data_IF_705909039842
#
_entry.id   IF_705909039842
#
_cell.length_a   1.000
_cell.length_b   1.000
_cell.length_c   1.000
_cell.angle_alpha   90.00
_cell.angle_beta   90.00
_cell.angle_gamma   90.00
#
_symmetry.space_group_name_H-M   'P 1'
#
loop_
_entity.id
_entity.type
_entity.pdbx_description
1 polymer ?
#
# COMPACT_ATOMS: atom_id res chain seq x y z
N UNK A 1 -23.35 22.02 21.50
CA UNK A 1 -22.04 23.06 22.04
C UNK A 1 -21.26 22.99 20.68
N UNK A 2 -21.15 24.48 20.30
CA UNK A 2 -20.62 24.41 19.00
C UNK A 2 -18.98 24.47 19.46
N UNK A 3 -18.26 24.10 17.95
CA UNK A 3 -17.99 24.97 16.96
C UNK A 3 -16.26 23.90 16.17
N UNK A 4 -16.73 24.12 14.76
CA UNK A 4 -16.68 24.50 13.45
C UNK A 4 -17.19 23.37 12.53
N UNK A 5 -17.16 24.30 11.52
CA UNK A 5 -16.40 23.09 9.93
C UNK A 5 -15.71 24.50 9.04
N UNK A 6 -14.61 23.69 8.18
CA UNK A 6 -14.45 24.21 7.44
C UNK A 6 -14.66 23.22 5.72
N UNK A 7 -14.63 24.18 4.48
CA UNK A 7 -15.20 23.37 3.17
C UNK A 7 -14.52 22.89 2.20
N UNK A 8 -14.46 22.34 1.64
CA UNK A 8 -13.89 22.51 0.18
C UNK A 8 -14.69 21.83 -1.01
N UNK A 9 -15.51 22.20 -1.56
CA UNK A 9 -16.34 22.40 -2.66
C UNK A 9 -16.08 22.62 -3.88
N UNK A 10 -16.58 21.82 -5.11
CA UNK A 10 -15.87 22.19 -6.43
C UNK A 10 -16.20 23.79 -6.71
N UNK A 11 -15.54 24.52 -7.65
CA UNK A 11 -16.32 26.04 -7.73
C UNK A 11 -16.46 25.99 -9.27
N UNK A 12 -18.25 25.87 -9.15
CA UNK A 12 -18.50 26.26 -10.28
C UNK A 12 -18.23 28.08 -11.26
N UNK A 13 -17.30 27.72 -12.64
CA UNK A 13 -17.41 29.42 -12.66
C UNK A 13 -18.47 29.42 -13.73
N UNK A 14 -18.59 30.32 -13.21
CA UNK A 14 -20.01 31.04 -14.22
C UNK A 14 -19.34 31.74 -15.48
N UNK A 15 -19.44 31.58 -17.13
CA UNK A 15 -19.00 32.46 -17.76
C UNK A 15 -20.33 33.26 -18.75
N UNK A 16 -20.38 34.55 -18.88
CA UNK A 16 -21.44 34.98 -19.80
C UNK A 16 -21.44 34.47 -20.99
N UNK A 17 -22.71 34.51 -21.60
CA UNK A 17 -23.20 33.69 -22.96
C UNK A 17 -22.49 33.80 -23.96
N UNK A 18 -21.94 34.92 -24.30
CA UNK A 18 -20.85 35.93 -25.35
C UNK A 18 -19.27 34.52 -25.47
N UNK A 19 -19.40 33.96 -24.50
CA UNK A 19 -18.30 33.23 -24.36
C UNK A 19 -18.09 31.70 -24.99
N UNK A 20 -19.84 31.27 -25.08
CA UNK A 20 -19.72 29.86 -25.10
C UNK A 20 -19.36 29.09 -26.58
N UNK A 21 -18.79 30.05 -27.69
CA UNK A 21 -18.18 29.54 -28.99
C UNK A 21 -17.09 29.07 -28.97
N UNK A 22 -16.20 29.18 -28.11
CA UNK A 22 -14.61 28.80 -27.65
C UNK A 22 -14.46 27.06 -27.12
N UNK A 23 -15.29 27.01 -26.26
CA UNK A 23 -15.57 25.63 -25.49
C UNK A 23 -15.70 24.28 -25.82
N UNK A 24 -15.95 24.26 -27.35
CA UNK A 24 -16.55 23.26 -28.41
C UNK A 24 -15.93 22.43 -28.52
N UNK A 25 -14.54 23.47 -29.26
CA UNK A 25 -12.85 22.78 -29.30
C UNK A 25 -12.47 22.34 -28.04
N UNK A 26 -12.69 21.96 -27.02
CA UNK A 26 -11.20 22.01 -26.13
C UNK A 26 -11.60 20.55 -25.07
N UNK A 27 -12.58 19.73 -25.39
CA UNK A 27 -12.43 18.50 -24.95
C UNK A 27 -12.36 17.54 -26.15
N UNK A 28 -11.51 17.38 -27.19
CA UNK A 28 -10.62 17.15 -28.17
C UNK A 28 -9.49 17.45 -27.53
N UNK A 29 -8.67 18.85 -27.40
CA UNK A 29 -7.00 18.93 -26.91
C UNK A 29 -7.10 18.39 -25.39
N UNK A 30 -7.83 18.21 -23.76
CA UNK A 30 -7.78 17.42 -23.13
C UNK A 30 -7.44 16.11 -23.42
N UNK A 31 -8.68 15.41 -24.27
CA UNK A 31 -8.03 14.42 -24.38
C UNK A 31 -7.03 13.47 -25.37
N UNK A 32 -6.42 14.79 -26.09
CA UNK A 32 -5.35 14.37 -26.80
C UNK A 32 -4.40 14.31 -25.90
N UNK A 33 -4.13 15.55 -24.89
CA UNK A 33 -3.45 15.44 -23.80
C UNK A 33 -3.41 14.41 -22.87
N UNK A 34 -4.03 13.91 -22.49
CA UNK A 34 -3.76 12.59 -21.53
C UNK A 34 -3.16 11.21 -22.52
N UNK A 35 -3.94 11.54 -24.07
CA UNK A 35 -3.31 10.27 -25.09
C UNK A 35 -1.80 10.76 -25.28
N UNK A 36 -1.21 12.13 -24.85
CA UNK A 36 0.22 12.57 -25.74
C UNK A 36 0.92 12.17 -24.12
N UNK A 37 -0.03 12.68 -23.03
CA UNK A 37 1.01 12.36 -21.77
C UNK A 37 0.80 10.63 -21.54
N UNK A 38 0.21 9.63 -21.75
CA UNK A 38 0.22 8.53 -21.68
C UNK A 38 1.56 7.78 -23.10
N UNK A 39 1.62 8.60 -24.22
CA UNK A 39 2.26 8.24 -25.04
C UNK A 39 3.46 8.54 -24.83
N UNK A 40 3.86 9.63 -24.21
CA UNK A 40 5.33 10.25 -24.41
C UNK A 40 5.91 9.32 -22.59
N UNK A 41 4.71 8.93 -22.00
CA UNK A 41 4.99 8.14 -20.51
C UNK A 41 5.25 8.62 -19.09
N UNK A 42 4.75 9.83 -19.60
CA UNK A 42 4.50 11.11 -18.11
C UNK A 42 3.80 10.53 -16.97
N UNK A 43 2.65 9.87 -17.47
CA UNK A 43 1.41 8.94 -16.32
C UNK A 43 1.92 7.88 -15.77
N UNK A 44 2.69 7.64 -14.68
CA UNK A 44 2.81 6.44 -14.08
C UNK A 44 1.57 5.74 -13.66
N UNK A 45 1.63 4.45 -13.86
CA UNK A 45 0.37 3.40 -13.65
C UNK A 45 0.08 3.02 -12.44
N UNK A 46 -1.04 3.44 -12.04
CA UNK A 46 -1.32 2.93 -10.43
C UNK A 46 -1.49 1.82 -10.19
N UNK A 47 -1.69 1.63 -8.79
CA UNK A 47 -1.66 -0.10 -9.02
C UNK A 47 -2.17 0.00 -7.38
N UNK A 48 -3.05 -1.12 -6.71
CA UNK A 48 -3.90 -0.54 -5.89
C UNK A 48 -2.61 -2.00 -5.04
N UNK A 49 -2.48 -1.70 -3.92
CA UNK A 49 -2.00 -2.62 -2.89
C UNK A 49 -2.49 -2.67 -1.69
N UNK A 50 -2.42 -3.98 -0.53
CA UNK A 50 -3.02 -3.83 0.78
C UNK A 50 -1.97 -3.71 1.38
N UNK A 51 -2.32 -3.04 2.86
CA UNK A 51 -1.08 -3.13 3.78
C UNK A 51 -1.89 -3.88 5.04
N UNK A 52 -1.25 -5.10 5.46
CA UNK A 52 -1.96 -5.86 6.20
C UNK A 52 -1.05 -6.54 7.30
N UNK A 53 -1.40 -7.36 8.35
CA UNK A 53 -0.74 -7.58 9.62
C UNK A 53 -0.99 -7.12 10.32
N UNK A 54 -0.86 -7.38 11.91
CA UNK A 54 -1.22 -7.23 13.35
C UNK A 54 -0.92 -5.71 13.84
N UNK A 55 -1.74 -5.07 14.48
CA UNK A 55 -1.45 -3.96 15.28
C UNK A 55 0.06 -3.64 15.71
N UNK A 56 0.30 -2.61 15.55
CA UNK A 56 1.84 -1.98 16.28
C UNK A 56 2.90 -2.57 15.23
N UNK A 57 2.15 -3.60 14.04
CA UNK A 57 3.20 -4.05 13.20
C UNK A 57 4.89 -2.77 12.63
N UNK A 58 3.55 -1.41 12.49
CA UNK A 58 4.09 -0.55 11.98
C UNK A 58 3.96 0.10 10.28
N UNK A 59 2.68 -0.66 9.74
CA UNK A 59 2.12 -0.35 8.52
C UNK A 59 2.05 1.08 8.47
N UNK A 60 1.55 1.40 8.79
CA UNK A 60 1.24 3.09 8.98
C UNK A 60 2.52 4.05 8.85
N UNK A 61 3.55 3.40 9.65
CA UNK A 61 5.14 4.38 9.72
C UNK A 61 5.70 4.08 7.91
N UNK A 62 5.64 2.61 7.61
CA UNK A 62 6.59 1.86 6.48
C UNK A 62 5.95 3.12 5.38
N UNK A 63 4.43 3.24 5.36
CA UNK A 63 3.92 4.18 4.28
C UNK A 63 3.69 5.40 4.25
N UNK A 64 3.94 5.84 5.51
CA UNK A 64 4.22 7.29 5.86
C UNK A 64 6.37 7.84 5.02
N UNK A 65 6.48 6.79 5.48
CA UNK A 65 8.16 6.49 5.47
C UNK A 65 8.53 6.81 3.65
N UNK A 66 7.90 5.83 2.93
CA UNK A 66 8.04 5.88 1.64
C UNK A 66 7.12 6.90 0.79
N UNK A 67 6.30 7.96 1.46
CA UNK A 67 6.14 9.17 0.60
C UNK A 67 7.32 10.31 0.97
N UNK A 68 7.42 10.95 -0.24
CA UNK A 68 8.60 12.19 -0.29
C UNK A 68 8.20 12.97 1.03
N UNK A 69 9.17 13.59 1.71
CA UNK A 69 9.58 14.14 2.92
C UNK A 69 8.66 15.30 3.14
N UNK A 70 8.20 15.47 2.15
CA UNK A 70 7.10 16.97 2.99
C UNK A 70 6.10 16.57 2.50
N UNK A 71 5.32 14.85 2.47
CA UNK A 71 4.47 14.43 2.55
C UNK A 71 3.73 13.91 3.96
N UNK A 72 5.29 13.46 4.66
CA UNK A 72 5.18 12.76 5.96
C UNK A 72 4.56 12.77 6.69
N UNK A 73 3.52 12.28 7.44
CA UNK A 73 3.20 12.67 8.50
C UNK A 73 4.44 12.88 10.13
N UNK A 74 4.17 13.50 10.93
CA UNK A 74 5.45 13.70 11.96
C UNK A 74 4.44 12.53 13.30
N UNK A 75 3.42 12.73 13.55
CA UNK A 75 2.51 12.29 14.21
C UNK A 75 1.88 10.50 13.44
N UNK A 76 1.41 10.07 14.08
CA UNK A 76 1.07 8.44 13.46
C UNK A 76 0.55 8.05 14.53
N UNK A 77 -0.72 7.98 14.26
CA UNK A 77 -1.97 7.18 15.34
C UNK A 77 -2.41 5.82 15.04
N UNK A 78 -2.54 5.06 15.88
CA UNK A 78 -3.30 3.67 15.35
C UNK A 78 -4.64 3.62 14.82
N UNK A 79 -4.51 3.26 13.13
CA UNK A 79 -5.70 3.55 12.31
C UNK A 79 -6.94 2.56 12.40
N UNK A 80 -7.99 3.28 12.64
CA UNK A 80 -9.36 2.64 12.76
C UNK A 80 -10.15 2.30 11.38
N UNK A 81 -10.59 1.19 11.19
CA UNK A 81 -10.88 0.83 10.18
C UNK A 81 -10.07 0.61 8.86
N UNK A 82 -9.52 1.32 7.98
CA UNK A 82 -8.53 1.74 6.96
C UNK A 82 -8.47 2.92 6.86
N UNK A 83 -7.11 3.30 6.04
CA UNK A 83 -7.09 4.46 5.24
C UNK A 83 -6.63 4.32 3.70
N UNK A 84 -6.94 5.14 2.83
CA UNK A 84 -6.47 4.83 1.38
C UNK A 84 -5.39 6.17 1.38
N UNK A 85 -3.75 5.58 1.55
CA UNK A 85 -2.55 6.56 1.24
C UNK A 85 -2.15 6.48 -0.47
N UNK A 86 -1.19 7.28 -0.78
CA UNK A 86 -0.47 7.42 -2.04
C UNK A 86 0.82 7.57 -1.47
N UNK A 87 1.83 6.92 -1.99
CA UNK A 87 3.11 6.77 -2.18
C UNK A 87 3.61 6.59 -3.98
N UNK A 88 4.73 6.99 -4.43
CA UNK A 88 5.64 7.01 -5.78
C UNK A 88 6.68 6.45 -5.98
N UNK A 89 7.04 5.14 -6.55
CA UNK A 89 8.55 4.55 -7.06
C UNK A 89 9.06 5.20 -8.27
N UNK A 90 9.92 4.63 -8.77
CA UNK A 90 10.98 4.67 -10.15
C UNK A 90 9.42 4.98 -11.05
N UNK A 91 8.39 4.35 -11.06
CA UNK A 91 8.12 3.55 -12.73
C UNK A 91 6.50 3.19 -12.24
N UNK A 92 5.97 3.26 -10.70
CA UNK A 92 4.60 3.04 -10.20
C UNK A 92 4.27 4.06 -9.99
N UNK A 93 2.45 4.62 -9.31
CA UNK A 93 2.30 5.22 -8.35
C UNK A 93 1.23 3.68 -7.65
N UNK A 94 1.63 4.03 -6.44
CA UNK A 94 1.43 2.74 -5.51
C UNK A 94 -0.06 3.52 -5.01
N UNK A 95 -1.47 2.87 -4.79
CA UNK A 95 -2.45 3.47 -3.76
C UNK A 95 -2.36 2.18 -3.04
N UNK A 96 -2.61 2.45 -1.68
CA UNK A 96 -2.40 1.67 -0.42
C UNK A 96 -3.07 1.55 0.34
N UNK A 97 -3.70 0.58 0.64
CA UNK A 97 -5.16 0.45 1.61
C UNK A 97 -4.46 -0.02 2.78
N UNK A 98 -4.32 0.62 4.13
CA UNK A 98 -3.66 0.42 5.44
C UNK A 98 -4.79 0.11 5.73
N UNK A 99 -4.81 -1.48 6.18
CA UNK A 99 -5.58 -1.96 6.89
C UNK A 99 -5.21 -1.96 8.47
N UNK A 100 -6.20 -1.58 9.43
CA UNK A 100 -6.41 -1.85 10.88
C UNK A 100 -5.72 -3.29 11.02
N UNK A 101 -4.64 -3.45 11.93
CA UNK A 101 -4.47 -4.65 12.62
C UNK A 101 -5.02 -5.34 14.07
N UNK A 102 -5.85 -4.46 14.23
CA UNK A 102 -6.41 -4.76 15.55
C UNK A 102 -7.28 -5.52 15.27
N UNK A 103 -7.55 -6.91 16.23
CA UNK A 103 -8.27 -7.84 16.16
C UNK A 103 -9.97 -7.55 15.82
N UNK A 104 -10.59 -6.50 16.53
CA UNK A 104 -11.79 -6.07 16.03
C UNK A 104 -12.19 -5.47 14.48
N UNK A 105 -10.92 -5.55 13.99
CA UNK A 105 -10.85 -4.54 12.27
C UNK A 105 -10.66 -5.45 11.33
N UNK A 106 -9.81 -6.85 11.86
CA UNK A 106 -9.28 -7.54 10.31
C UNK A 106 -10.23 -8.33 9.57
N UNK A 107 -11.54 -8.15 10.33
CA UNK A 107 -12.52 -8.35 8.89
C UNK A 107 -13.02 -7.77 8.04
N UNK A 108 -12.53 -6.58 8.22
CA UNK A 108 -12.43 -5.88 7.16
C UNK A 108 -11.57 -5.87 6.02
N UNK A 109 -10.14 -6.66 6.01
CA UNK A 109 -9.38 -7.29 5.19
C UNK A 109 -10.05 -7.62 3.83
N UNK A 110 -11.09 -8.47 4.10
CA UNK A 110 -11.90 -9.48 3.05
C UNK A 110 -12.54 -8.71 2.05
N UNK A 111 -12.98 -7.39 2.44
CA UNK A 111 -14.02 -6.31 1.53
C UNK A 111 -13.15 -6.08 0.70
N UNK A 112 -11.81 -5.99 0.65
CA UNK A 112 -11.06 -4.97 -0.08
C UNK A 112 -9.83 -6.31 -1.02
N UNK A 113 -9.71 -7.52 -0.73
CA UNK A 113 -8.87 -8.64 -1.37
C UNK A 113 -9.34 -8.47 -2.67
N UNK A 114 -10.26 -8.30 -3.58
CA UNK A 114 -10.51 -8.16 -4.63
C UNK A 114 -9.94 -7.16 -5.72
N UNK A 115 -9.56 -5.94 -4.70
CA UNK A 115 -9.14 -4.66 -5.61
C UNK A 115 -7.43 -4.64 -5.15
N UNK A 116 -6.42 -5.89 -4.49
CA UNK A 116 -5.35 -5.72 -4.15
C UNK A 116 -4.51 -6.74 -5.42
N UNK A 117 -3.92 -5.60 -5.75
CA UNK A 117 -2.98 -6.18 -7.21
C UNK A 117 -2.02 -6.92 -6.83
N UNK A 118 -1.17 -6.41 -5.50
CA UNK A 118 -0.23 -6.78 -4.63
C UNK A 118 -0.85 -7.22 -2.75
N UNK A 119 0.31 -7.46 -2.14
CA UNK A 119 -0.10 -7.18 -0.75
C UNK A 119 1.62 -6.83 -0.23
N UNK A 120 1.40 -6.19 0.51
CA UNK A 120 2.63 -5.39 1.70
C UNK A 120 2.11 -5.99 2.85
N UNK A 121 2.52 -6.96 3.89
CA UNK A 121 2.75 -7.77 5.15
C UNK A 121 3.81 -7.50 5.86
N UNK A 122 3.30 -6.82 6.94
CA UNK A 122 4.16 -6.51 8.18
C UNK A 122 3.98 -6.94 9.25
N UNK A 123 5.39 -7.43 9.62
CA UNK A 123 5.37 -7.93 11.27
C UNK A 123 6.47 -7.45 11.73
N UNK A 124 6.45 -7.43 13.63
CA UNK A 124 7.08 -7.04 14.33
C UNK A 124 8.32 -8.04 14.49
N UNK A 125 9.08 -7.72 14.33
CA UNK A 125 10.19 -8.75 14.44
C UNK A 125 10.54 -8.86 15.64
N UNK A 126 10.47 -8.22 16.27
CA UNK A 126 10.55 -8.16 17.95
C UNK A 126 9.16 -8.83 18.89
N UNK A 127 8.31 -8.87 18.53
CA UNK A 127 6.91 -9.59 18.76
C UNK A 127 7.00 -11.34 18.71
N UNK A 128 7.92 -11.69 19.34
CA UNK A 128 8.25 -13.19 19.35
C UNK A 128 7.08 -13.95 20.30
N UNK A 129 6.06 -13.55 20.24
CA UNK A 129 4.84 -13.91 20.64
C UNK A 129 3.43 -14.09 20.34
N UNK A 130 3.44 -12.89 18.98
CA UNK A 130 2.34 -12.48 18.62
C UNK A 130 2.63 -13.04 17.32
N UNK A 131 3.75 -13.89 16.69
CA UNK A 131 4.52 -14.95 15.30
C UNK A 131 3.18 -15.78 15.12
N UNK A 132 2.71 -16.07 16.17
CA UNK A 132 2.08 -17.39 15.64
C UNK A 132 0.78 -16.72 15.49
N UNK A 133 0.25 -15.67 15.72
CA UNK A 133 -0.61 -14.97 15.35
C UNK A 133 -0.84 -14.41 14.07
N UNK A 134 0.35 -13.25 13.54
CA UNK A 134 1.03 -13.62 12.09
C UNK A 134 0.75 -14.76 11.19
N UNK A 135 1.12 -15.67 11.60
CA UNK A 135 1.29 -17.03 10.89
C UNK A 135 -0.15 -17.07 10.71
N UNK A 136 -1.06 -17.20 11.29
CA UNK A 136 -2.45 -17.75 11.65
C UNK A 136 -3.52 -16.54 10.55
N UNK A 137 -3.18 -15.28 10.82
CA UNK A 137 -4.09 -14.39 9.70
C UNK A 137 -3.38 -14.32 8.30
N UNK A 138 -2.08 -14.95 8.27
CA UNK A 138 -1.39 -14.67 6.76
C UNK A 138 -1.72 -16.16 6.50
N UNK A 139 -1.93 -17.41 7.00
CA UNK A 139 -2.72 -18.07 6.62
C UNK A 139 -4.30 -18.37 6.40
N UNK A 140 -5.17 -17.64 6.91
CA UNK A 140 -6.57 -17.16 6.55
C UNK A 140 -6.31 -15.75 5.12
N UNK A 141 -5.55 -15.37 5.02
CA UNK A 141 -5.23 -14.44 3.89
C UNK A 141 -5.05 -15.17 2.66
N UNK A 142 -4.06 -16.14 2.90
CA UNK A 142 -3.88 -16.89 1.98
C UNK A 142 -4.89 -17.92 1.20
N UNK A 143 -5.55 -18.13 2.16
CA UNK A 143 -6.85 -19.70 1.62
C UNK A 143 -8.15 -18.78 1.23
N UNK A 144 -8.40 -17.80 1.51
CA UNK A 144 -9.66 -16.68 1.58
C UNK A 144 -9.57 -16.84 -0.30
N UNK A 145 -10.73 -17.32 -0.92
CA UNK A 145 -11.32 -17.61 -2.39
C UNK A 145 -10.92 -16.47 -3.06
N UNK A 146 -10.92 -15.48 -2.73
CA UNK A 146 -10.57 -14.09 -3.56
C UNK A 146 -8.96 -13.67 -3.50
N UNK A 147 -8.64 -14.97 -2.88
CA UNK A 147 -6.40 -14.67 -2.93
C UNK A 147 -6.13 -15.87 -3.30
N UNK A 148 -6.72 -17.12 -3.01
CA UNK A 148 -6.52 -18.00 -3.00
C UNK A 148 -5.65 -18.34 -4.79
N UNK A 149 -6.54 -18.12 -5.04
CA UNK A 149 -6.34 -18.27 -6.86
C UNK A 149 -5.51 -17.72 -7.54
N UNK A 150 -5.12 -16.38 -6.98
CA UNK A 150 -4.38 -15.18 -7.47
C UNK A 150 -2.67 -15.14 -7.39
N UNK A 151 -2.42 -15.22 -8.51
CA UNK A 151 -0.81 -15.14 -8.34
C UNK A 151 -0.23 -14.10 -8.35
N UNK A 152 -0.88 -13.34 -7.04
CA UNK A 152 -0.13 -11.51 -6.38
C UNK A 152 1.26 -11.57 -6.22
N UNK A 153 2.06 -10.69 -6.06
CA UNK A 153 2.73 -10.56 -5.49
C UNK A 153 2.65 -10.06 -3.83
N UNK A 154 4.03 -10.79 -2.83
CA UNK A 154 3.54 -10.50 -1.45
C UNK A 154 5.05 -10.08 -0.96
N UNK A 155 4.92 -8.92 -0.57
CA UNK A 155 6.14 -8.61 0.21
C UNK A 155 5.99 -9.03 1.69
N UNK A 156 7.10 -9.40 2.39
CA UNK A 156 7.09 -9.26 3.32
C UNK A 156 8.21 -7.98 4.19
N UNK A 157 7.55 -7.44 4.83
CA UNK A 157 8.00 -6.89 6.08
C UNK A 157 8.64 -7.67 7.28
N UNK A 158 9.75 -7.68 7.80
CA UNK A 158 10.80 -7.97 8.74
C UNK A 158 10.93 -6.84 9.15
N UNK A 159 10.08 -6.01 10.02
CA UNK A 159 9.64 -4.89 10.62
C UNK A 159 10.60 -4.48 12.36
N UNK A 160 10.85 -3.32 12.25
CA UNK A 160 11.63 -3.12 13.67
C UNK A 160 12.85 -3.53 14.15
N UNK A 161 13.54 -3.75 12.69
CA UNK A 161 14.92 -4.06 13.00
C UNK A 161 16.23 -3.45 14.09
N UNK A 162 15.79 -2.16 14.41
CA UNK A 162 16.09 -1.13 15.37
C UNK A 162 16.43 -2.11 16.84
N UNK A 163 15.49 -2.69 17.23
CA UNK A 163 15.07 -3.54 18.17
C UNK A 163 16.34 -4.42 18.54
N UNK A 164 17.01 -4.43 19.82
CA UNK A 164 17.95 -5.59 20.28
C UNK A 164 17.18 -6.76 20.35
N UNK A 165 15.68 -7.25 20.43
CA UNK A 165 15.27 -8.36 20.13
C UNK A 165 14.65 -8.97 18.84
N UNK A 166 14.90 -8.09 18.37
CA UNK A 166 14.41 -8.74 16.81
C UNK A 166 14.97 -10.05 15.86
N UNK A 167 14.00 -10.79 15.52
CA UNK A 167 13.94 -11.89 14.61
C UNK A 167 14.81 -11.13 13.64
N UNK A 168 15.57 -12.16 12.76
CA UNK A 168 15.95 -11.77 11.15
C UNK A 168 14.57 -11.81 10.52
N UNK A 169 15.05 -11.81 9.30
CA UNK A 169 14.28 -12.08 8.61
C UNK A 169 14.23 -13.37 7.92
N UNK A 170 15.16 -13.75 7.81
CA UNK A 170 15.27 -15.62 8.02
C UNK A 170 14.42 -16.11 8.99
N UNK A 171 14.64 -15.74 10.47
CA UNK A 171 13.99 -16.49 11.13
C UNK A 171 12.33 -15.74 11.41
N UNK A 172 12.01 -15.15 11.01
CA UNK A 172 10.64 -14.70 11.06
C UNK A 172 10.27 -15.74 9.57
N UNK A 173 10.53 -15.72 8.39
CA UNK A 173 10.16 -16.16 7.15
C UNK A 173 10.66 -18.10 7.55
N UNK A 174 11.01 -18.58 8.55
CA UNK A 174 10.86 -20.05 8.96
C UNK A 174 9.97 -19.91 9.85
N UNK A 175 9.75 -18.70 10.86
CA UNK A 175 8.59 -19.10 11.62
C UNK A 175 6.92 -18.85 11.17
N UNK A 176 7.39 -18.12 10.13
CA UNK A 176 5.75 -18.34 9.06
C UNK A 176 5.98 -19.32 8.27
N UNK A 177 6.81 -20.12 8.24
CA UNK A 177 6.84 -21.05 7.06
C UNK A 177 6.44 -20.43 5.48
N UNK A 178 6.97 -19.48 5.20
CA UNK A 178 6.95 -19.12 4.28
C UNK A 178 7.38 -19.43 2.72
N UNK A 179 7.99 -20.76 2.82
CA UNK A 179 8.79 -21.57 2.38
C UNK A 179 7.42 -22.35 1.73
N UNK A 180 5.97 -22.36 2.29
CA UNK A 180 5.26 -23.33 1.72
C UNK A 180 4.39 -22.63 0.58
N UNK A 181 4.44 -21.22 0.75
CA UNK A 181 4.19 -20.62 -0.37
C UNK A 181 4.62 -20.42 -1.67
N UNK A 182 4.06 -21.53 -2.43
CA UNK A 182 4.55 -22.00 -3.85
C UNK A 182 4.13 -21.49 -4.84
N UNK A 183 2.85 -21.01 -4.77
CA UNK A 183 1.65 -20.34 -5.90
C UNK A 183 2.02 -18.63 -6.16
N UNK A 184 2.39 -17.96 -4.83
CA UNK A 184 2.85 -16.85 -5.37
C UNK A 184 4.26 -16.14 -5.45
N UNK A 185 5.06 -15.53 -5.85
CA UNK A 185 5.55 -14.95 -6.05
C UNK A 185 5.93 -13.97 -4.38
N UNK A 186 7.22 -13.98 -3.54
CA UNK A 186 7.35 -14.18 -2.82
C UNK A 186 8.59 -12.93 -2.03
N UNK A 187 9.29 -12.00 -1.40
CA UNK A 187 9.75 -11.62 -1.08
C UNK A 187 10.20 -11.17 0.52
N UNK A 188 11.20 -11.10 1.42
CA UNK A 188 11.04 -10.96 2.86
C UNK A 188 12.17 -9.65 3.03
N UNK A 189 12.15 -8.47 3.30
CA UNK A 189 12.99 -7.35 3.74
C UNK A 189 12.73 -7.25 4.97
N UNK A 190 14.08 -7.19 5.87
CA UNK A 190 14.62 -6.56 7.15
C UNK A 190 14.50 -5.51 6.75
N UNK A 191 13.96 -4.62 7.90
CA UNK A 191 13.58 -3.04 7.99
C UNK A 191 13.25 -2.46 8.97
N UNK A 192 13.24 -1.15 9.13
CA UNK A 192 12.96 -0.12 9.94
C UNK A 192 12.55 1.31 9.35
N UNK A 193 11.41 1.03 9.87
CA UNK A 193 10.12 2.16 9.65
C UNK A 193 10.59 3.74 9.72
N UNK A 194 11.68 3.85 10.96
CA UNK A 194 11.76 5.06 11.29
C UNK A 194 12.61 5.39 10.73
N UNK A 195 13.41 4.75 10.28
CA UNK A 195 15.21 5.35 9.37
C UNK A 195 14.72 4.89 8.57
N UNK A 196 13.97 4.49 7.61
CA UNK A 196 13.63 3.80 6.61
C UNK A 196 14.69 3.08 5.81
N UNK A 197 15.30 2.17 6.60
CA UNK A 197 16.36 1.06 5.93
C UNK A 197 15.23 -0.52 5.58
N UNK A 198 15.55 -0.73 4.81
CA UNK A 198 15.29 -1.87 3.87
C UNK A 198 13.80 -1.66 2.91
N UNK A 199 13.55 -0.54 3.08
CA UNK A 199 12.08 0.12 2.33
C UNK A 199 12.25 -0.08 1.33
N UNK A 200 12.99 0.36 0.58
CA UNK A 200 13.21 0.67 -1.02
C UNK A 200 13.61 -0.40 -2.27
N UNK A 201 14.12 -1.36 -0.89
CA UNK A 201 14.58 -2.73 -1.85
C UNK A 201 13.70 -3.26 -1.86
N UNK A 202 12.68 -3.69 -0.95
CA UNK A 202 11.32 -4.10 -1.09
C UNK A 202 10.11 -3.48 -1.88
N UNK A 203 10.45 -2.27 -2.40
CA UNK A 203 9.45 -1.81 -3.31
C UNK A 203 10.34 -2.00 -4.33
N UNK A 204 11.33 -1.82 -4.80
CA UNK A 204 11.45 -1.86 -6.30
C UNK A 204 11.41 -3.57 -6.58
N UNK A 205 11.16 -4.41 -5.70
CA UNK A 205 11.59 -5.89 -6.21
C UNK A 205 9.68 -6.25 -5.99
N UNK A 206 8.85 -5.43 -5.38
CA UNK A 206 7.48 -5.37 -5.19
C UNK A 206 7.01 -4.98 -7.02
N UNK A 207 7.61 -3.78 -7.03
CA UNK A 207 7.28 -2.90 -8.53
C UNK A 207 7.48 -4.42 -9.42
N UNK A 208 8.57 -4.33 -9.46
CA UNK A 208 9.63 -5.45 -10.78
C UNK A 208 8.68 -6.69 -10.84
N UNK A 209 7.85 -7.19 -9.86
CA UNK A 209 6.78 -8.53 -9.86
C UNK A 209 5.79 -7.85 -10.49
N UNK A 210 4.93 -6.54 -10.21
CA UNK A 210 3.62 -5.65 -10.82
C UNK A 210 3.65 -5.44 -12.25
N UNK A 211 5.52 -5.58 -12.63
CA UNK A 211 5.62 -5.35 -13.97
C UNK A 211 5.30 -6.44 -14.86
N UNK A 212 6.73 -7.65 -14.33
CA UNK A 212 6.59 -9.00 -15.18
C UNK A 212 5.21 -9.91 -15.29
N UNK A 213 4.30 -9.45 -14.29
CA UNK A 213 3.15 -10.25 -15.26
C UNK A 213 2.19 -9.81 -15.44
N UNK A 214 2.72 -8.77 -16.58
CA UNK A 214 2.29 -7.77 -17.57
C UNK A 214 2.78 -8.45 -18.72
N UNK A 215 3.64 -9.24 -18.54
CA UNK A 215 4.43 -9.75 -20.04
C UNK A 215 3.88 -11.44 -20.47
#
# INVERSE_FOLDING_TARGET
MLIFSVFKKPVLIFFPPDLQLICESLPHIMGLLDRLSGLLGLKKKEVHVLCLGLDNSGKTTIINKLKPTNAQSQDIVPTIGFSIQKFKSSSLSFTVFDMSGQGRYRNLWEHYYKEGQAIIFVIDSSDKLRMVVAKEELRTLLNHPDIKHRRIPILFFANKMDLRDALTSVKVSQLLCLEDIKDKPWHICASDAIKGEGLQEGVDWLQDQIQAVKT
#
